data_IF_785262219648
#
_entry.id   IF_785262219648
#
_cell.length_a   1.000
_cell.length_b   1.000
_cell.length_c   1.000
_cell.angle_alpha   90.00
_cell.angle_beta   90.00
_cell.angle_gamma   90.00
#
_symmetry.space_group_name_H-M   'P 1'
#
loop_
_entity.id
_entity.type
_entity.pdbx_description
1 polymer ?
#
# COMPACT_ATOMS: atom_id res chain seq x y z
N UNK A 1 7.56 -5.45 -11.43
CA UNK A 1 7.91 -4.67 -13.16
C UNK A 1 9.32 -4.62 -13.70
N UNK A 2 9.70 -3.81 -12.32
CA UNK A 2 11.16 -3.64 -12.60
C UNK A 2 12.12 -5.06 -12.74
N UNK A 3 11.95 -5.90 -12.06
CA UNK A 3 12.97 -7.51 -11.55
C UNK A 3 12.27 -8.19 -12.92
N UNK A 4 10.89 -7.96 -12.75
CA UNK A 4 10.61 -8.82 -14.66
C UNK A 4 11.50 -8.57 -15.85
N UNK A 5 11.75 -6.83 -16.20
CA UNK A 5 12.65 -6.28 -16.96
C UNK A 5 13.99 -6.50 -16.89
N UNK A 6 14.24 -6.76 -15.95
CA UNK A 6 16.12 -7.32 -15.87
C UNK A 6 15.86 -8.50 -16.03
N UNK A 7 15.15 -9.47 -15.79
CA UNK A 7 15.66 -11.16 -16.06
C UNK A 7 15.22 -11.28 -17.58
N UNK A 8 14.53 -10.15 -17.93
CA UNK A 8 14.15 -10.59 -19.56
C UNK A 8 12.95 -11.21 -20.32
N UNK A 9 11.97 -10.85 -18.91
CA UNK A 9 10.71 -11.93 -18.75
C UNK A 9 9.62 -11.46 -20.29
N UNK A 10 10.44 -9.94 -20.52
CA UNK A 10 9.09 -9.19 -21.46
C UNK A 10 10.10 -9.91 -22.75
N UNK A 11 8.52 -10.77 -23.76
CA UNK A 11 9.09 -10.43 -25.07
C UNK A 11 8.03 -10.07 -25.49
N UNK A 12 8.06 -9.97 -27.33
CA UNK A 12 6.87 -9.65 -27.74
C UNK A 12 5.83 -7.99 -27.90
N UNK A 13 7.14 -7.24 -28.06
CA UNK A 13 6.85 -5.61 -28.73
C UNK A 13 6.04 -5.67 -29.56
N UNK A 14 5.70 -6.01 -30.70
CA UNK A 14 5.08 -5.77 -31.96
C UNK A 14 3.46 -6.18 -31.82
N UNK A 15 2.66 -5.32 -31.85
CA UNK A 15 1.22 -5.18 -32.11
C UNK A 15 0.61 -5.55 -30.79
N UNK A 16 1.10 -5.92 -29.60
CA UNK A 16 0.21 -6.13 -28.88
C UNK A 16 -0.20 -4.73 -27.66
N UNK A 17 -1.38 -4.87 -26.93
CA UNK A 17 -2.05 -3.42 -26.05
C UNK A 17 -1.45 -3.43 -24.94
N UNK A 18 -0.81 -4.34 -24.88
CA UNK A 18 0.29 -4.15 -23.21
C UNK A 18 1.30 -5.42 -23.19
N UNK A 19 2.93 -4.83 -23.03
CA UNK A 19 3.57 -5.72 -22.48
C UNK A 19 3.97 -6.64 -21.38
N UNK A 20 3.35 -7.48 -21.67
CA UNK A 20 2.86 -8.94 -20.35
C UNK A 20 4.42 -9.43 -20.43
N UNK A 21 5.01 -10.34 -19.33
CA UNK A 21 6.19 -10.74 -19.23
C UNK A 21 5.32 -12.25 -19.91
N UNK A 22 6.38 -13.12 -20.66
CA UNK A 22 6.08 -14.12 -20.86
C UNK A 22 5.01 -14.43 -22.26
N UNK A 23 4.61 -13.04 -22.64
CA UNK A 23 3.57 -12.72 -24.28
C UNK A 23 3.93 -13.89 -25.00
N UNK A 24 4.80 -14.20 -25.56
CA UNK A 24 5.29 -15.15 -26.48
C UNK A 24 5.34 -16.73 -26.29
N UNK A 25 5.65 -17.15 -24.66
CA UNK A 25 5.10 -18.57 -24.67
C UNK A 25 4.05 -18.81 -23.37
N UNK A 26 2.99 -19.30 -23.98
CA UNK A 26 1.31 -19.77 -22.97
C UNK A 26 2.43 -20.65 -21.49
N UNK A 27 2.90 -21.41 -21.74
CA UNK A 27 3.75 -21.53 -21.00
C UNK A 27 4.58 -21.05 -19.50
N UNK A 28 5.22 -20.20 -20.20
CA UNK A 28 5.72 -18.98 -19.76
C UNK A 28 4.54 -18.01 -18.62
N UNK A 29 3.77 -17.15 -19.31
CA UNK A 29 2.77 -16.81 -19.46
C UNK A 29 1.85 -17.13 -17.88
N UNK A 30 1.47 -18.44 -17.82
CA UNK A 30 0.69 -19.21 -16.94
C UNK A 30 1.45 -19.31 -15.65
N UNK A 31 2.99 -19.92 -15.74
CA UNK A 31 3.45 -19.80 -14.85
C UNK A 31 3.93 -18.27 -13.72
N UNK A 32 4.16 -16.94 -14.47
CA UNK A 32 4.05 -16.27 -14.01
C UNK A 32 2.54 -15.51 -13.65
N UNK A 33 1.73 -15.79 -14.29
CA UNK A 33 0.58 -15.88 -13.39
C UNK A 33 0.32 -16.87 -12.02
N UNK A 34 0.67 -17.73 -12.03
CA UNK A 34 0.55 -18.82 -11.07
C UNK A 34 1.46 -17.91 -9.63
N UNK A 35 2.87 -17.64 -10.21
CA UNK A 35 3.48 -17.02 -8.75
C UNK A 35 3.02 -15.31 -8.31
N UNK A 36 2.51 -14.80 -9.08
CA UNK A 36 1.95 -13.71 -9.12
C UNK A 36 0.52 -14.04 -8.51
N UNK A 37 -0.24 -15.15 -8.93
CA UNK A 37 -1.35 -15.56 -7.90
C UNK A 37 -1.46 -15.52 -6.33
N UNK A 38 -0.13 -16.63 -6.45
CA UNK A 38 0.67 -16.62 -5.14
C UNK A 38 0.48 -15.78 -4.19
N UNK A 39 1.87 -14.96 -4.55
CA UNK A 39 2.32 -13.54 -3.72
C UNK A 39 1.17 -12.93 -3.62
N UNK A 40 0.22 -12.36 -4.46
CA UNK A 40 -1.12 -11.39 -3.78
C UNK A 40 -1.66 -12.30 -2.93
N UNK A 41 -2.23 -13.87 -2.94
CA UNK A 41 -2.94 -14.30 -1.73
C UNK A 41 -2.15 -14.66 -0.71
N UNK A 42 -0.73 -14.50 -0.54
CA UNK A 42 0.00 -14.64 0.38
C UNK A 42 -0.34 -12.90 1.34
N UNK A 43 -0.27 -11.96 0.52
CA UNK A 43 -0.26 -11.00 0.84
C UNK A 43 -1.60 -10.53 1.32
N UNK A 44 -2.69 -10.99 0.46
CA UNK A 44 -4.31 -11.10 1.38
C UNK A 44 -3.70 -11.85 2.47
N UNK A 45 -3.43 -12.74 2.41
CA UNK A 45 -3.63 -12.91 3.96
C UNK A 45 -3.15 -12.86 5.45
N UNK A 46 -1.61 -12.09 4.71
CA UNK A 46 -0.81 -11.13 5.50
C UNK A 46 -1.48 -10.02 6.49
N UNK A 47 -1.82 -9.20 5.27
CA UNK A 47 -3.03 -8.27 5.26
C UNK A 47 -3.82 -8.30 6.68
N UNK A 48 -4.73 -9.60 6.55
CA UNK A 48 -5.99 -9.96 7.32
C UNK A 48 -4.77 -10.20 8.75
N UNK A 49 -4.05 -10.97 8.72
CA UNK A 49 -3.90 -11.53 9.85
C UNK A 49 -2.78 -9.56 10.89
N UNK A 50 -2.30 -9.01 10.27
CA UNK A 50 -1.44 -8.27 11.00
C UNK A 50 -2.59 -7.54 11.06
N UNK A 51 -3.70 -7.19 10.14
CA UNK A 51 -5.19 -6.00 10.58
C UNK A 51 -5.55 -6.81 11.86
N UNK A 52 -6.32 -7.97 12.15
CA UNK A 52 -6.41 -8.81 13.29
C UNK A 52 -5.56 -8.78 14.75
N UNK A 53 -4.25 -8.94 14.41
CA UNK A 53 -2.93 -9.25 15.21
C UNK A 53 -2.82 -7.65 15.91
N UNK A 54 -2.34 -6.81 14.66
CA UNK A 54 -2.64 -5.40 15.56
C UNK A 54 -3.95 -4.79 16.14
N UNK A 55 -5.05 -5.03 15.44
CA UNK A 55 -6.30 -4.41 16.28
C UNK A 55 -6.32 -4.99 17.66
N UNK A 56 -6.11 -6.00 17.84
CA UNK A 56 -6.11 -6.60 19.33
C UNK A 56 -4.82 -5.61 20.58
N UNK A 57 -3.55 -6.00 19.80
CA UNK A 57 -2.58 -5.73 20.59
C UNK A 57 -2.30 -3.73 20.78
N UNK A 58 -2.78 -3.44 19.72
CA UNK A 58 -2.63 -2.11 19.81
C UNK A 58 -3.05 -1.46 20.98
N UNK A 59 -5.16 -2.42 20.81
CA UNK A 59 -5.80 -1.86 22.11
C UNK A 59 -4.90 -2.02 23.30
N UNK A 60 -4.48 -2.97 23.60
CA UNK A 60 -3.92 -3.57 24.81
C UNK A 60 -2.94 -2.76 25.28
N UNK A 61 -2.06 -2.16 24.39
CA UNK A 61 -1.21 -1.51 24.46
C UNK A 61 -1.21 0.43 24.79
N UNK A 62 -2.03 0.49 23.65
CA UNK A 62 -2.88 2.09 23.99
C UNK A 62 -3.56 1.82 25.36
N UNK A 63 -3.67 1.06 26.29
CA UNK A 63 -5.08 0.81 27.47
C UNK A 63 -3.56 0.43 28.61
N UNK A 64 -2.55 0.22 28.49
CA UNK A 64 -1.43 0.02 29.48
C UNK A 64 -0.51 1.25 29.26
N UNK A 65 -0.36 1.62 28.40
CA UNK A 65 0.68 2.66 28.24
C UNK A 65 -0.50 4.12 28.73
N UNK A 66 -1.83 4.24 28.79
CA UNK A 66 -2.46 5.43 29.13
C UNK A 66 -2.81 5.03 30.66
N UNK A 67 -2.34 4.38 31.39
CA UNK A 67 -2.75 3.68 32.79
C UNK A 67 -1.38 4.04 33.17
N UNK A 68 0.24 4.12 32.78
CA UNK A 68 1.18 4.64 33.19
C UNK A 68 1.35 5.82 33.27
N UNK A 69 1.34 6.21 31.90
CA UNK A 69 1.89 7.95 31.84
C UNK A 69 0.66 8.78 32.28
N UNK A 70 -0.52 8.85 32.19
CA UNK A 70 -1.38 9.88 33.04
C UNK A 70 -2.32 9.25 34.17
N UNK A 71 -1.89 10.55 35.14
CA UNK A 71 -2.61 9.90 36.36
C UNK A 71 -4.48 10.61 36.18
N UNK A 72 -4.33 11.97 35.59
CA UNK A 72 -5.75 12.33 35.45
C UNK A 72 -6.63 11.61 34.76
N UNK A 73 -7.83 10.79 35.07
CA UNK A 73 -8.61 10.18 33.99
C UNK A 73 -9.19 10.75 32.84
N UNK A 74 -9.21 12.42 32.85
CA UNK A 74 -9.79 13.05 31.37
C UNK A 74 -8.32 13.04 30.67
N UNK A 75 -7.25 13.16 31.04
CA UNK A 75 -5.96 13.12 29.90
C UNK A 75 -5.94 11.83 29.34
N UNK A 76 -6.39 10.73 30.45
CA UNK A 76 -6.31 9.36 29.66
C UNK A 76 -7.37 9.13 28.50
N UNK A 77 -8.63 9.24 29.17
CA UNK A 77 -9.99 9.46 27.90
C UNK A 77 -8.92 9.92 26.71
N UNK A 78 -8.82 11.10 26.35
CA UNK A 78 -8.53 12.17 25.26
C UNK A 78 -7.34 11.17 24.28
N UNK A 79 -6.36 10.63 24.94
CA UNK A 79 -4.85 10.07 24.74
C UNK A 79 -5.80 9.20 24.16
N UNK A 80 -6.55 8.38 24.27
CA UNK A 80 -7.34 6.71 24.21
C UNK A 80 -8.38 7.05 22.79
N UNK A 81 -8.73 7.76 23.16
CA UNK A 81 -9.70 8.33 21.67
C UNK A 81 -9.06 9.03 20.91
N UNK A 82 -7.96 9.44 20.83
CA UNK A 82 -7.15 10.27 19.64
C UNK A 82 -6.03 8.69 19.09
N UNK A 83 -5.69 7.94 20.33
CA UNK A 83 -5.05 6.70 19.59
C UNK A 83 -5.62 5.74 19.18
N UNK A 84 -7.11 5.34 19.45
CA UNK A 84 -8.14 4.82 18.76
C UNK A 84 -7.96 5.02 17.79
N UNK A 85 -8.30 6.60 16.99
CA UNK A 85 -9.14 6.94 15.77
C UNK A 85 -7.76 6.70 15.01
N UNK A 86 -6.62 6.95 15.54
CA UNK A 86 -5.16 6.90 14.76
C UNK A 86 -5.01 5.74 14.15
N UNK A 87 -4.96 4.32 14.86
CA UNK A 87 -5.32 2.93 14.74
C UNK A 87 -6.20 2.40 13.88
N UNK A 88 -7.81 3.38 14.22
CA UNK A 88 -8.67 2.76 12.87
C UNK A 88 -8.28 2.96 11.54
N UNK A 89 -7.69 4.57 11.43
CA UNK A 89 -7.22 4.92 10.21
C UNK A 89 -5.77 4.21 9.47
N UNK A 90 -5.12 3.87 10.05
CA UNK A 90 -4.04 2.74 9.81
C UNK A 90 -4.62 1.49 8.86
N UNK A 91 -5.89 0.94 9.35
CA UNK A 91 -6.06 -0.11 8.92
C UNK A 91 -6.89 -0.12 7.34
N UNK A 92 -7.33 1.31 7.49
CA UNK A 92 -7.69 1.55 5.50
C UNK A 92 -6.52 0.95 5.27
N UNK A 93 -5.38 1.49 4.81
CA UNK A 93 -4.31 0.39 4.05
C UNK A 93 -3.76 -0.81 3.80
N UNK A 94 -4.45 -1.90 5.01
CA UNK A 94 -4.67 -3.18 4.37
C UNK A 94 -5.87 -3.17 4.04
N UNK A 95 -6.96 -3.02 4.46
CA UNK A 95 -8.33 -3.18 3.30
C UNK A 95 -8.17 -2.42 2.14
N UNK A 96 -7.71 -0.93 1.90
CA UNK A 96 -7.81 -1.12 0.50
C UNK A 96 -7.02 -1.82 -0.32
N UNK A 97 -5.45 -2.52 -0.03
CA UNK A 97 -5.25 -3.66 -0.37
C UNK A 97 -5.67 -4.90 -0.79
N UNK A 98 -6.28 -5.14 0.44
CA UNK A 98 -7.45 -6.74 -0.02
C UNK A 98 -8.53 -6.73 -1.04
N UNK A 99 -9.05 -5.49 -1.27
CA UNK A 99 -10.26 -4.91 -2.40
C UNK A 99 -8.92 -4.98 -3.52
N UNK A 100 -8.34 -4.29 -3.26
CA UNK A 100 -7.89 -4.21 -4.87
C UNK A 100 -6.89 -5.23 -5.46
N UNK A 101 -6.48 -6.10 -4.69
CA UNK A 101 -5.40 -7.69 -4.56
C UNK A 101 -6.65 -8.76 -4.91
N UNK A 102 -7.88 -8.71 -4.52
CA UNK A 102 -8.62 -9.82 -4.49
C UNK A 102 -9.02 -10.34 -6.12
N UNK A 103 -9.17 -9.27 -7.01
CA UNK A 103 -9.60 -8.48 -8.25
C UNK A 103 -8.55 -9.52 -9.30
N UNK A 104 -7.47 -9.09 -8.61
CA UNK A 104 -5.99 -9.72 -9.20
C UNK A 104 -6.11 -10.99 -9.27
N UNK A 105 -5.76 -11.44 -7.71
CA UNK A 105 -5.72 -13.35 -7.25
C UNK A 105 -6.67 -13.66 -8.18
N UNK A 106 -8.06 -13.36 -8.29
CA UNK A 106 -9.08 -14.36 -9.42
C UNK A 106 -8.76 -14.24 -10.67
N UNK A 107 -8.31 -12.99 -11.66
CA UNK A 107 -8.13 -12.72 -12.53
C UNK A 107 -6.48 -13.79 -13.14
N UNK A 108 -5.73 -13.80 -11.95
CA UNK A 108 -4.32 -14.33 -12.29
C UNK A 108 -4.69 -16.03 -12.37
N UNK A 109 -5.84 -16.68 -11.17
CA UNK A 109 -6.15 -17.96 -11.28
C UNK A 109 -6.72 -18.43 -12.75
N UNK A 110 -7.76 -17.61 -12.99
CA UNK A 110 -8.46 -17.80 -14.23
C UNK A 110 -7.35 -17.98 -15.46
N UNK A 111 -6.25 -17.23 -15.47
CA UNK A 111 -5.12 -17.36 -16.51
C UNK A 111 -3.95 -18.21 -16.38
N UNK A 112 -4.25 -19.26 -15.60
CA UNK A 112 -3.68 -20.46 -15.31
C UNK A 112 -4.70 -21.72 -15.99
N UNK A 113 -5.88 -21.60 -15.79
CA UNK A 113 -6.54 -22.90 -16.46
C UNK A 113 -6.99 -22.36 -17.93
N UNK A 114 -7.83 -21.33 -18.41
CA UNK A 114 -8.04 -20.77 -19.28
C UNK A 114 -8.12 -19.20 -20.06
N UNK A 115 -8.59 -18.82 -21.22
CA UNK A 115 -8.56 -17.39 -20.83
C UNK A 115 -9.89 -16.53 -20.55
N UNK A 116 -9.66 -15.67 -19.01
CA UNK A 116 -10.79 -15.21 -18.82
C UNK A 116 -11.63 -14.26 -19.61
N UNK A 117 -13.13 -14.32 -18.88
CA UNK A 117 -14.16 -13.77 -19.97
C UNK A 117 -13.67 -12.04 -20.13
N UNK A 118 -13.84 -11.14 -20.85
CA UNK A 118 -13.55 -9.99 -20.80
C UNK A 118 -14.08 -8.76 -19.78
N UNK A 119 -15.21 -9.51 -19.47
CA UNK A 119 -15.58 -8.24 -18.04
C UNK A 119 -14.61 -8.50 -16.88
N UNK A 120 -13.69 -9.85 -16.37
CA UNK A 120 -12.73 -10.16 -15.79
C UNK A 120 -11.70 -9.03 -15.76
N UNK A 121 -11.09 -8.84 -17.09
CA UNK A 121 -10.26 -8.42 -17.84
C UNK A 121 -10.78 -6.10 -17.43
N UNK A 122 -11.97 -6.26 -17.37
CA UNK A 122 -12.08 -4.92 -17.28
C UNK A 122 -12.37 -4.67 -15.64
N UNK A 123 -12.81 -5.13 -14.88
CA UNK A 123 -12.92 -5.14 -13.62
C UNK A 123 -11.68 -5.00 -13.08
N UNK A 124 -10.50 -5.65 -12.89
CA UNK A 124 -9.14 -5.98 -12.93
C UNK A 124 -8.30 -4.45 -13.33
N UNK A 125 -8.63 -4.36 -15.07
CA UNK A 125 -8.29 -3.01 -14.79
C UNK A 125 -8.69 -1.65 -14.54
N UNK A 126 -10.37 -1.63 -13.78
CA UNK A 126 -10.43 -0.97 -12.99
C UNK A 126 -9.99 -0.35 -11.24
N UNK A 127 -9.91 -1.58 -11.43
CA UNK A 127 -9.52 -2.68 -9.66
C UNK A 127 -8.24 -2.02 -9.48
N UNK A 128 -6.86 -2.13 -10.78
CA UNK A 128 -5.46 -1.96 -10.96
C UNK A 128 -5.41 0.14 -10.85
N UNK A 129 -6.85 0.68 -11.45
CA UNK A 129 -6.93 2.25 -11.29
C UNK A 129 -7.20 2.52 -10.12
N UNK A 130 -7.95 2.15 -9.58
CA UNK A 130 -8.48 2.22 -8.22
C UNK A 130 -7.95 1.83 -7.20
N UNK A 131 -6.47 0.99 -7.10
CA UNK A 131 -5.54 0.99 -6.14
C UNK A 131 -4.34 2.22 -6.07
N UNK A 132 -4.37 3.28 -7.24
CA UNK A 132 -3.56 3.96 -6.86
C UNK A 132 -4.12 5.18 -6.12
N UNK A 133 -5.51 5.41 -6.23
CA UNK A 133 -6.26 6.46 -6.01
C UNK A 133 -6.64 6.21 -4.50
N UNK A 134 -6.91 5.16 -4.16
CA UNK A 134 -6.97 4.56 -2.88
C UNK A 134 -6.00 4.92 -2.06
N UNK A 135 -5.02 3.88 -2.57
CA UNK A 135 -3.52 4.64 -2.16
C UNK A 135 -3.29 5.87 -1.69
N UNK A 136 -3.76 6.91 -2.67
CA UNK A 136 -3.41 8.15 -2.69
C UNK A 136 -4.52 9.35 -1.04
N UNK A 137 -5.92 8.41 -1.23
CA UNK A 137 -6.44 8.92 -0.47
C UNK A 137 -6.19 8.82 1.20
N UNK A 138 -5.71 7.22 0.90
CA UNK A 138 -5.00 6.98 2.66
C UNK A 138 -3.90 7.84 2.87
N UNK A 139 -2.71 8.10 1.84
CA UNK A 139 -1.80 8.92 2.39
C UNK A 139 -2.21 10.30 2.51
N UNK A 140 -3.14 10.90 2.01
CA UNK A 140 -3.65 12.43 2.33
C UNK A 140 -4.69 11.99 3.45
N UNK A 141 -5.22 10.98 4.08
CA UNK A 141 -5.54 11.10 5.43
C UNK A 141 -5.14 11.03 6.32
N UNK A 142 -3.31 10.18 6.14
CA UNK A 142 -2.55 9.67 7.32
C UNK A 142 -2.04 11.24 8.27
N UNK A 143 -2.46 11.43 8.78
CA UNK A 143 -1.36 12.76 9.41
C UNK A 143 -0.08 12.81 9.62
N UNK A 144 0.43 10.91 10.05
CA UNK A 144 1.98 11.09 9.63
C UNK A 144 2.75 11.43 8.94
N UNK A 145 2.18 11.00 7.29
CA UNK A 145 2.47 11.56 6.14
C UNK A 145 2.57 13.13 5.73
N UNK A 146 0.98 13.37 6.12
CA UNK A 146 0.96 15.06 6.43
C UNK A 146 2.04 15.88 6.90
N UNK A 147 2.38 15.18 8.27
CA UNK A 147 3.78 15.81 9.05
C UNK A 147 4.86 15.55 8.42
N UNK A 148 5.29 14.64 8.38
CA UNK A 148 6.62 14.02 7.29
C UNK A 148 6.63 15.20 5.94
N UNK A 149 5.72 15.25 5.31
CA UNK A 149 5.39 16.67 3.82
C UNK A 149 5.87 17.65 4.67
N UNK A 150 4.85 17.94 5.44
CA UNK A 150 4.96 19.34 5.86
C UNK A 150 6.73 19.74 6.33
N UNK A 151 7.38 18.98 7.41
CA UNK A 151 8.72 18.88 7.65
C UNK A 151 9.38 19.30 6.34
N UNK A 152 9.24 18.35 5.26
CA UNK A 152 10.24 18.19 4.16
C UNK A 152 10.52 19.33 3.41
N UNK A 153 8.71 19.53 3.31
CA UNK A 153 8.61 21.10 2.84
C UNK A 153 9.55 22.20 3.27
N UNK A 154 8.99 22.10 4.45
CA UNK A 154 10.04 23.69 5.42
C UNK A 154 11.32 23.20 5.41
N UNK A 155 12.24 22.24 5.10
CA UNK A 155 13.17 22.30 5.28
C UNK A 155 14.07 22.19 3.92
N UNK A 156 13.13 21.76 2.50
CA UNK A 156 13.39 22.30 1.16
C UNK A 156 13.35 24.12 1.20
N UNK A 157 12.39 24.73 1.71
CA UNK A 157 11.81 26.31 1.45
C UNK A 157 12.61 26.68 2.41
N UNK A 158 13.25 26.59 3.95
CA UNK A 158 14.62 26.73 4.39
C UNK A 158 15.28 27.12 3.76
N UNK A 159 16.13 25.88 3.22
CA UNK A 159 17.30 25.43 2.50
C UNK A 159 17.56 26.51 1.15
N UNK A 160 16.24 27.15 0.58
CA UNK A 160 16.68 28.43 -0.12
C UNK A 160 16.74 29.72 0.13
N UNK A 161 16.79 29.59 1.50
CA UNK A 161 16.72 31.21 2.27
C UNK A 161 17.95 31.27 3.28
N UNK A 162 18.60 29.97 3.26
CA UNK A 162 19.97 29.75 4.21
C UNK A 162 21.53 29.92 3.62
N UNK A 163 21.10 30.20 2.30
CA UNK A 163 22.84 30.46 1.70
C UNK A 163 23.39 32.30 1.75
N UNK A 164 22.28 32.81 2.30
CA UNK A 164 22.38 34.70 2.86
C UNK A 164 22.98 34.98 4.18
N UNK A 165 22.85 33.95 5.53
CA UNK A 165 23.05 34.27 6.75
C UNK A 165 24.00 33.31 7.50
N UNK A 166 25.14 32.58 6.62
CA UNK A 166 26.28 32.36 7.48
C UNK A 166 27.62 32.99 6.60
N UNK A 167 27.63 34.30 6.21
CA UNK A 167 28.72 35.11 5.77
C UNK A 167 28.42 36.66 6.86
N UNK A 168 28.44 36.69 7.46
CA UNK A 168 28.00 37.78 8.56
C UNK A 168 28.82 37.92 9.92
N UNK A 169 28.69 36.54 10.61
CA UNK A 169 29.58 36.23 11.66
C UNK A 169 30.94 35.66 11.79
N UNK A 170 31.60 36.00 11.19
CA UNK A 170 33.55 35.84 11.44
C UNK A 170 33.70 37.61 11.16
#
# INVERSE_FOLDING_TARGET
MVIFHFIGAFSGTIGKRACNAGADDPTVTKVLYAITAILNFVTIVSGIFVTIVGHKNLGLWIESFSNKEFLDPKDQEEFKAKKHKETQRSFLYPLSTLLTLSTEVVLCIWMIFSMPPPAIYIVNSIMLGFKGILTLFTFLIDPTAQQALKHTYKKLRGTHTGEELELKDI
#
